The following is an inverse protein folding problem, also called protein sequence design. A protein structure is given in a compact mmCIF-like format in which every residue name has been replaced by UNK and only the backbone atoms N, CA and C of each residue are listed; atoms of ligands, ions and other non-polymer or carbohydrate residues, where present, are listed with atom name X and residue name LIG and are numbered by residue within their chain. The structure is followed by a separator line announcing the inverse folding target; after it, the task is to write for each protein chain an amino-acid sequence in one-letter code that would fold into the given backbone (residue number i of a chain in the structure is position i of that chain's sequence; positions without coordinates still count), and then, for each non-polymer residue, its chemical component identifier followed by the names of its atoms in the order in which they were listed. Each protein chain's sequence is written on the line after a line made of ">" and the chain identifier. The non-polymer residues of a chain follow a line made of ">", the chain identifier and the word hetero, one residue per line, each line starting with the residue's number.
data_IF_349347786308
#
_entry.id   IF_349347786308
#
_cell.length_a   1.000
_cell.length_b   1.000
_cell.length_c   1.000
_cell.angle_alpha   90.00
_cell.angle_beta   90.00
_cell.angle_gamma   90.00
#
_symmetry.space_group_name_H-M   'P 1'
#
loop_
_entity.id
_entity.type
_entity.pdbx_description
1 polymer ?
#
# COMPACT_ATOMS: atom_id res chain seq x y z
N UNK A 1 -12.13 -47.21 -61.45
CA UNK A 1 -12.40 -48.13 -60.20
C UNK A 1 -11.28 -48.39 -59.26
N UNK A 2 -10.78 -47.63 -58.49
CA UNK A 2 -11.15 -46.79 -57.26
C UNK A 2 -10.65 -45.16 -56.56
N UNK A 3 -10.82 -44.10 -56.79
CA UNK A 3 -10.71 -43.19 -56.43
C UNK A 3 -12.14 -43.66 -55.64
N UNK A 4 -11.45 -44.19 -53.95
CA UNK A 4 -11.73 -44.25 -52.59
C UNK A 4 -10.35 -44.59 -51.63
N UNK A 5 -9.83 -44.08 -50.60
CA UNK A 5 -10.65 -43.62 -49.24
C UNK A 5 -9.07 -42.93 -48.80
N UNK A 6 -9.05 -41.66 -47.92
CA UNK A 6 -9.34 -41.19 -46.82
C UNK A 6 -9.05 -39.80 -46.85
N UNK A 7 -9.65 -38.86 -47.43
CA UNK A 7 -10.60 -38.32 -46.67
C UNK A 7 -10.79 -38.07 -45.01
N UNK A 8 -10.12 -38.67 -44.37
CA UNK A 8 -10.16 -38.53 -42.74
C UNK A 8 -9.43 -37.90 -41.99
N UNK A 9 -8.46 -37.14 -42.84
CA UNK A 9 -7.36 -36.10 -41.40
C UNK A 9 -7.59 -34.86 -42.13
N UNK A 10 -8.56 -34.67 -42.69
CA UNK A 10 -9.24 -33.02 -42.97
C UNK A 10 -10.20 -32.41 -42.37
N UNK A 11 -10.35 -32.86 -41.33
CA UNK A 11 -11.17 -32.75 -40.13
C UNK A 11 -11.27 -32.27 -39.15
N UNK A 12 -10.17 -31.49 -38.49
CA UNK A 12 -10.43 -30.94 -37.32
C UNK A 12 -10.51 -29.46 -37.32
N UNK A 13 -11.46 -28.84 -36.73
CA UNK A 13 -11.56 -27.16 -37.04
C UNK A 13 -10.41 -26.59 -36.00
N UNK A 14 -9.81 -26.04 -36.18
CA UNK A 14 -8.59 -25.19 -35.94
C UNK A 14 -9.75 -24.38 -35.29
N UNK A 15 -10.70 -24.08 -34.26
CA UNK A 15 -11.40 -23.78 -32.93
C UNK A 15 -10.41 -22.31 -32.48
N UNK A 16 -10.33 -21.27 -33.35
CA UNK A 16 -9.06 -20.13 -33.04
C UNK A 16 -10.19 -19.79 -31.81
N UNK A 17 -9.88 -20.24 -30.72
CA UNK A 17 -10.35 -19.57 -29.61
C UNK A 17 -9.51 -17.85 -29.46
N UNK A 18 -10.76 -16.89 -30.21
CA UNK A 18 -10.25 -15.74 -29.69
C UNK A 18 -10.62 -15.10 -28.74
N UNK A 19 -9.02 -15.20 -27.43
CA UNK A 19 -9.01 -14.72 -26.67
C UNK A 19 -9.74 -13.45 -26.54
N UNK A 20 -10.74 -13.05 -25.85
CA UNK A 20 -11.49 -12.02 -25.63
C UNK A 20 -10.64 -10.62 -24.64
N UNK A 21 -9.68 -10.25 -25.72
CA UNK A 21 -8.90 -8.99 -25.10
C UNK A 21 -9.97 -8.33 -24.30
N UNK A 22 -9.59 -8.49 -22.60
CA UNK A 22 -9.96 -8.04 -22.03
C UNK A 22 -9.79 -6.51 -22.20
N UNK A 23 -10.96 -5.28 -22.94
CA UNK A 23 -10.69 -4.01 -22.83
C UNK A 23 -11.82 -3.40 -21.19
N UNK A 24 -10.86 -2.81 -20.91
CA UNK A 24 -10.93 -2.03 -19.62
C UNK A 24 -12.33 -1.74 -20.00
N UNK A 25 -13.36 -1.72 -19.16
CA UNK A 25 -14.95 -0.90 -19.54
C UNK A 25 -14.58 0.38 -18.60
N UNK A 26 -14.61 1.35 -19.69
CA UNK A 26 -14.70 3.02 -18.79
C UNK A 26 -15.66 2.64 -17.59
N UNK A 27 -14.53 2.98 -16.45
CA UNK A 27 -14.28 2.60 -14.96
C UNK A 27 -16.06 3.53 -14.91
N UNK A 28 -17.33 3.86 -14.44
CA UNK A 28 -17.96 4.91 -14.06
C UNK A 28 -17.20 5.68 -12.66
N UNK A 29 -17.21 7.13 -13.14
CA UNK A 29 -16.82 7.77 -12.01
C UNK A 29 -17.47 7.51 -10.84
N UNK A 30 -16.95 7.09 -9.79
CA UNK A 30 -18.05 6.96 -8.38
C UNK A 30 -18.18 8.43 -7.82
N UNK A 31 -19.19 8.77 -8.59
CA UNK A 31 -19.67 10.19 -8.52
C UNK A 31 -19.92 10.15 -6.98
N UNK A 32 -19.41 10.79 -6.21
CA UNK A 32 -19.53 11.60 -4.73
C UNK A 32 -20.43 12.39 -4.93
N UNK A 33 -21.50 12.06 -4.23
CA UNK A 33 -22.94 12.62 -3.82
C UNK A 33 -22.00 14.52 -3.57
N UNK A 34 -22.81 15.44 -4.65
CA UNK A 34 -22.21 16.38 -4.78
C UNK A 34 -22.44 17.35 -3.94
N UNK A 35 -21.55 17.73 -2.62
CA UNK A 35 -22.17 18.59 -1.84
C UNK A 35 -21.18 17.85 -0.48
N UNK A 36 -20.85 16.62 -0.41
CA UNK A 36 -20.66 15.73 1.44
C UNK A 36 -18.96 16.03 1.09
N UNK A 37 -18.19 17.03 2.29
CA UNK A 37 -16.87 16.39 2.20
C UNK A 37 -16.51 15.56 2.35
N UNK A 38 -16.02 14.18 1.20
CA UNK A 38 -15.30 12.69 1.86
C UNK A 38 -13.99 13.18 1.41
N UNK A 39 -13.63 11.45 2.47
CA UNK A 39 -11.72 11.33 2.16
C UNK A 39 -12.18 10.25 1.42
N UNK A 40 -12.05 9.39 0.33
CA UNK A 40 -12.05 7.96 -0.76
C UNK A 40 -10.76 7.19 0.14
N UNK A 41 -10.78 6.38 0.80
CA UNK A 41 -9.74 5.60 0.61
C UNK A 41 -9.88 4.49 0.24
N UNK A 42 -9.03 3.48 -0.27
CA UNK A 42 -8.74 1.83 -1.23
C UNK A 42 -7.72 1.50 -0.60
N UNK A 43 -7.47 -0.11 -0.24
CA UNK A 43 -6.22 -0.63 -0.72
C UNK A 43 -6.14 -1.00 -2.08
N UNK A 44 -4.44 -1.45 -2.43
CA UNK A 44 -4.00 -1.94 -3.57
C UNK A 44 -3.23 -3.15 -3.50
N UNK A 45 -3.55 -3.24 -2.53
CA UNK A 45 -2.58 -4.78 -2.02
C UNK A 45 -2.90 -4.79 -0.21
N UNK A 46 -3.05 -6.23 -0.07
CA UNK A 46 -2.59 -6.07 2.11
C UNK A 46 -4.15 -6.72 2.40
N UNK A 47 -5.65 -6.80 1.79
CA UNK A 47 -6.86 -7.23 1.92
C UNK A 47 -6.56 -8.34 1.39
N UNK A 48 -7.69 -9.26 2.54
CA UNK A 48 -7.93 -10.83 2.15
C UNK A 48 -6.68 -11.33 1.45
N UNK A 49 -5.39 -10.96 1.66
CA UNK A 49 -3.98 -11.69 1.75
C UNK A 49 -2.81 -11.03 2.62
N UNK A 50 -1.60 -12.50 2.80
CA UNK A 50 -0.37 -11.49 3.59
C UNK A 50 0.65 -11.28 2.57
N UNK A 51 0.77 -10.03 2.41
CA UNK A 51 1.80 -9.71 1.31
C UNK A 51 1.16 -7.90 0.74
N UNK A 52 2.03 -7.24 0.07
CA UNK A 52 1.88 -6.50 -0.79
C UNK A 52 1.19 -5.50 -0.35
N UNK A 53 1.33 -4.73 1.40
CA UNK A 53 0.71 -3.45 1.80
C UNK A 53 0.53 -2.67 0.98
N UNK A 54 -0.19 -1.74 0.38
CA UNK A 54 -0.15 -0.29 0.41
C UNK A 54 -1.68 -0.03 0.04
N UNK A 55 -2.19 0.72 0.67
CA UNK A 55 -3.16 1.99 0.59
C UNK A 55 -3.10 3.28 0.36
N UNK A 56 -4.19 4.05 -0.53
CA UNK A 56 -4.45 5.47 -0.21
C UNK A 56 -5.23 6.25 0.30
N UNK A 57 -5.41 7.54 0.79
CA UNK A 57 -5.87 8.59 1.34
C UNK A 57 -6.05 9.48 -0.08
N UNK A 58 -7.46 9.63 -0.30
CA UNK A 58 -7.65 11.03 -1.39
C UNK A 58 -8.34 11.63 -0.93
N UNK A 59 -8.30 13.08 -0.35
CA UNK A 59 -9.15 14.17 -0.70
C UNK A 59 -8.85 15.57 -1.66
N UNK A 60 -9.87 16.12 -2.23
CA UNK A 60 -9.97 17.09 -3.40
C UNK A 60 -8.66 16.44 -4.62
N UNK A 61 -7.81 17.51 -4.76
CA UNK A 61 -7.00 17.22 -5.43
C UNK A 61 -5.35 16.65 -4.84
N UNK A 62 -5.64 16.05 -3.52
CA UNK A 62 -3.95 15.76 -3.21
C UNK A 62 -4.32 13.56 -2.42
N UNK A 63 -3.32 13.06 -2.32
CA UNK A 63 -3.31 11.34 -2.13
C UNK A 63 -2.37 11.46 -0.92
N UNK A 64 -2.20 11.02 0.00
CA UNK A 64 -1.07 10.09 0.37
C UNK A 64 -1.38 8.73 0.60
N UNK A 65 -0.20 7.96 0.36
CA UNK A 65 0.06 6.59 0.25
C UNK A 65 0.71 6.01 1.53
N UNK A 66 0.00 4.85 1.85
CA UNK A 66 0.54 4.27 3.12
C UNK A 66 0.98 2.91 2.67
N UNK A 67 2.53 2.94 2.49
CA UNK A 67 3.09 1.27 2.51
C UNK A 67 3.14 1.33 0.83
N UNK A 68 4.24 0.26 0.52
CA UNK A 68 4.54 0.23 -0.86
C UNK A 68 5.15 -1.34 -0.54
N UNK A 69 4.19 -2.54 -0.41
CA UNK A 69 4.70 -3.86 -0.20
C UNK A 69 4.62 -4.79 -0.93
N UNK A 70 5.84 -5.23 -1.24
CA UNK A 70 5.84 -6.88 -2.06
C UNK A 70 4.94 -8.28 -1.10
N UNK A 71 4.51 -9.04 -2.28
CA UNK A 71 4.54 -10.66 -1.54
C UNK A 71 4.81 -11.66 -2.22
N UNK A 72 5.91 -12.32 -1.35
CA UNK A 72 6.47 -13.44 -1.90
C UNK A 72 5.60 -14.16 -2.61
N UNK A 73 6.29 -15.18 -3.55
CA UNK A 73 5.80 -16.24 -4.28
C UNK A 73 4.81 -17.23 -3.30
N UNK A 74 3.53 -17.45 -4.04
CA UNK A 74 3.01 -18.96 -3.34
C UNK A 74 3.38 -19.91 -4.23
N UNK A 75 2.72 -21.36 -3.69
CA UNK A 75 2.28 -22.26 -4.85
C UNK A 75 1.66 -22.55 -6.38
N UNK A 76 1.08 -21.36 -6.11
CA UNK A 76 0.18 -21.36 -7.06
C UNK A 76 0.55 -20.38 -8.26
N UNK A 77 1.96 -19.50 -7.96
CA UNK A 77 2.62 -18.80 -8.91
C UNK A 77 4.23 -19.20 -9.01
N UNK A 78 3.93 -20.54 -9.91
CA UNK A 78 5.67 -21.18 -10.19
C UNK A 78 6.21 -19.75 -10.96
N UNK A 79 7.48 -19.64 -11.14
CA UNK A 79 8.22 -18.92 -11.53
C UNK A 79 8.27 -17.44 -11.72
N UNK A 80 7.41 -16.95 -10.71
CA UNK A 80 7.68 -15.47 -9.97
C UNK A 80 8.72 -15.68 -8.82
N UNK A 81 9.68 -14.17 -9.03
CA UNK A 81 9.69 -13.84 -7.66
C UNK A 81 9.66 -13.21 -6.55
N UNK A 82 8.58 -12.15 -7.19
CA UNK A 82 7.43 -11.54 -6.16
C UNK A 82 6.73 -10.69 -6.46
N UNK A 83 5.55 -10.28 -6.28
CA UNK A 83 4.15 -10.03 -6.57
C UNK A 83 4.18 -8.28 -5.77
N UNK A 84 3.86 -7.35 -7.24
CA UNK A 84 3.48 -5.96 -6.53
C UNK A 84 1.96 -5.04 -6.65
N UNK A 85 2.30 -4.22 -6.25
CA UNK A 85 0.37 -3.71 -6.10
C UNK A 85 0.41 -2.60 -7.51
N UNK A 86 -0.87 -3.20 -8.01
CA UNK A 86 -1.02 -2.53 -9.27
C UNK A 86 -1.46 -0.74 -8.83
N UNK A 87 -0.51 -0.27 -9.59
CA UNK A 87 -0.48 1.40 -9.07
C UNK A 87 -1.12 2.51 -10.43
N UNK A 88 -2.50 1.86 -11.58
CA UNK A 88 -2.44 2.08 -11.98
C UNK A 88 -3.13 3.18 -11.94
N UNK A 89 -4.16 3.63 -11.09
CA UNK A 89 -5.27 4.12 -10.57
C UNK A 89 -4.51 5.83 -9.83
N UNK A 90 -3.05 5.76 -9.41
CA UNK A 90 -1.95 6.65 -8.55
C UNK A 90 -1.14 6.87 -9.96
N UNK A 91 -0.70 6.21 -10.48
CA UNK A 91 0.23 6.64 -11.56
C UNK A 91 -0.13 7.93 -12.81
N UNK A 92 -1.69 7.46 -13.52
CA UNK A 92 -2.63 8.38 -13.80
C UNK A 92 -3.21 9.80 -13.01
N UNK A 93 -2.66 10.00 -11.76
CA UNK A 93 -3.38 10.87 -10.48
C UNK A 93 -1.76 11.16 -10.36
N UNK A 94 -0.50 10.89 -10.65
CA UNK A 94 0.87 10.85 -9.66
C UNK A 94 1.01 12.61 -9.38
N UNK A 95 0.44 13.51 -9.95
CA UNK A 95 0.95 14.77 -9.50
C UNK A 95 0.22 15.26 -8.20
N UNK A 96 -0.92 14.41 -7.59
CA UNK A 96 -1.97 14.82 -6.53
C UNK A 96 -1.16 13.98 -5.60
N UNK A 97 -0.77 12.79 -5.82
CA UNK A 97 0.10 12.24 -4.79
C UNK A 97 1.28 13.25 -4.43
N UNK A 98 1.18 13.67 -3.23
CA UNK A 98 1.47 14.68 -1.78
C UNK A 98 2.61 13.76 -1.12
N UNK A 99 2.51 12.96 -0.77
CA UNK A 99 3.56 12.01 0.48
C UNK A 99 2.90 10.17 0.24
N UNK A 100 4.31 9.61 0.32
CA UNK A 100 4.24 8.80 1.28
C UNK A 100 4.71 8.01 2.61
N UNK A 101 4.11 7.36 3.06
CA UNK A 101 4.33 7.23 5.03
C UNK A 101 4.61 5.66 4.60
N UNK A 102 5.70 5.26 5.19
CA UNK A 102 6.13 3.66 5.45
C UNK A 102 6.04 3.71 6.66
N UNK A 103 5.24 2.62 7.25
CA UNK A 103 5.00 2.48 8.67
C UNK A 103 6.04 1.66 9.33
N UNK A 104 6.83 0.27 8.76
CA UNK A 104 7.89 -0.06 9.17
C UNK A 104 8.96 -1.07 8.31
N UNK A 105 9.73 -1.22 8.39
CA UNK A 105 10.93 -1.68 7.68
C UNK A 105 10.97 -3.01 6.55
N UNK A 106 9.50 -3.43 7.19
CA UNK A 106 9.10 -5.53 6.21
C UNK A 106 9.08 -5.01 5.25
N UNK A 107 9.45 -6.92 4.22
CA UNK A 107 9.48 -6.59 2.75
C UNK A 107 8.18 -6.18 2.09
N UNK A 108 7.26 -6.60 2.70
CA UNK A 108 5.41 -6.91 2.68
C UNK A 108 4.75 -4.94 3.21
N UNK A 109 5.52 -4.23 3.16
CA UNK A 109 5.23 -2.76 3.34
C UNK A 109 6.56 -2.10 2.56
N UNK A 110 7.56 -2.40 2.50
CA UNK A 110 8.81 -1.79 1.31
C UNK A 110 9.45 -2.11 0.15
N UNK A 111 8.76 -3.20 -0.32
CA UNK A 111 9.29 -4.42 -1.06
C UNK A 111 8.59 -3.73 -2.54
N UNK A 112 7.76 -3.12 -2.95
CA UNK A 112 7.44 -2.85 -3.90
C UNK A 112 8.53 -0.95 -4.42
N UNK A 113 8.53 -0.15 -3.43
CA UNK A 113 9.49 1.02 -3.68
C UNK A 113 10.23 1.08 -4.79
N UNK A 114 10.94 0.03 -5.33
CA UNK A 114 12.13 0.59 -6.05
C UNK A 114 11.30 0.32 -7.29
N UNK A 115 9.86 0.00 -7.55
CA UNK A 115 9.57 -0.54 -9.20
C UNK A 115 8.30 0.63 -9.03
N UNK A 116 7.65 1.14 -8.00
CA UNK A 116 6.58 2.24 -8.44
C UNK A 116 6.71 3.71 -7.96
N UNK A 117 7.82 4.16 -7.70
CA UNK A 117 8.19 5.27 -6.99
C UNK A 117 8.66 6.25 -8.21
N UNK A 118 8.88 6.14 -9.31
CA UNK A 118 8.82 6.84 -10.53
C UNK A 118 7.40 7.08 -10.95
N UNK A 119 6.59 5.97 -10.95
CA UNK A 119 4.83 6.09 -11.20
C UNK A 119 4.23 6.66 -10.15
N UNK A 120 4.66 7.32 -8.97
CA UNK A 120 3.51 7.91 -7.93
C UNK A 120 4.73 9.16 -8.13
N UNK A 121 5.37 9.68 -9.00
CA UNK A 121 5.88 11.20 -9.56
C UNK A 121 7.14 10.98 -8.35
N UNK A 122 7.49 10.23 -7.22
CA UNK A 122 8.59 10.35 -6.86
C UNK A 122 8.15 11.35 -5.51
N UNK A 123 6.84 11.49 -4.53
CA UNK A 123 7.08 12.27 -3.79
C UNK A 123 7.57 12.00 -2.47
N UNK A 124 7.49 13.25 -1.47
CA UNK A 124 8.56 12.87 -0.39
C UNK A 124 7.99 11.69 0.55
N UNK A 125 8.93 10.69 0.75
CA UNK A 125 8.54 9.52 1.57
C UNK A 125 9.16 9.62 3.26
N UNK A 126 8.16 9.68 3.81
CA UNK A 126 8.16 9.62 5.63
C UNK A 126 8.41 7.74 6.27
N UNK A 127 9.19 8.26 6.97
CA UNK A 127 9.36 6.80 7.20
C UNK A 127 10.59 6.83 8.80
N UNK A 128 10.30 6.33 9.87
CA UNK A 128 11.67 5.95 10.72
C UNK A 128 12.97 5.63 10.00
N UNK A 129 14.05 5.85 10.97
CA UNK A 129 15.54 5.79 10.39
C UNK A 129 16.01 4.89 10.05
N UNK A 130 15.28 3.69 11.06
CA UNK A 130 15.99 2.26 10.31
C UNK A 130 15.36 1.90 9.09
N UNK A 131 13.89 1.85 9.04
CA UNK A 131 13.52 2.07 7.89
C UNK A 131 13.96 2.38 6.77
N UNK A 132 14.24 3.94 6.44
CA UNK A 132 14.77 4.33 5.56
C UNK A 132 16.59 3.63 5.42
N UNK A 133 17.39 3.31 6.12
CA UNK A 133 18.25 2.56 5.91
C UNK A 133 18.09 1.00 5.40
N UNK A 134 17.09 0.03 5.54
CA UNK A 134 16.37 -0.86 5.08
C UNK A 134 16.26 -0.40 3.37
N UNK A 135 15.27 0.49 3.49
CA UNK A 135 14.96 1.15 1.76
C UNK A 135 16.35 1.70 1.34
N UNK A 136 17.27 2.30 1.26
CA UNK A 136 18.11 2.71 1.06
C UNK A 136 19.56 1.15 0.24
N UNK A 137 19.78 0.77 1.43
CA UNK A 137 19.83 -1.09 1.05
C UNK A 137 19.30 -1.74 -0.08
N UNK A 138 18.47 -1.45 -0.19
CA UNK A 138 17.53 -2.09 -1.08
C UNK A 138 17.70 -1.26 -2.61
N UNK A 139 17.71 -0.61 -1.77
CA UNK A 139 17.61 0.49 -3.63
C UNK A 139 18.88 0.23 -4.74
N UNK A 140 20.08 -0.19 -3.65
CA UNK A 140 21.77 -0.25 -4.10
C UNK A 140 21.22 -1.31 -5.62
N UNK A 141 20.67 -1.93 -5.31
CA UNK A 141 20.27 -3.34 -6.11
C UNK A 141 19.10 -2.71 -7.82
N UNK A 142 18.99 -1.61 -7.22
CA UNK A 142 17.90 -1.08 -8.25
C UNK A 142 18.86 -0.05 -8.94
N UNK A 143 19.50 0.09 -9.74
CA UNK A 143 20.42 1.76 -10.12
C UNK A 143 19.85 2.12 -10.98
N UNK A 144 18.94 1.88 -11.46
CA UNK A 144 17.70 2.96 -12.36
C UNK A 144 16.75 3.31 -11.64
N UNK A 145 16.21 2.90 -10.49
CA UNK A 145 15.21 3.67 -9.79
C UNK A 145 15.42 4.80 -9.13
N UNK A 146 14.63 5.82 -9.05
CA UNK A 146 14.90 7.04 -8.28
C UNK A 146 15.54 6.95 -7.12
N UNK A 147 16.29 8.40 -6.59
CA UNK A 147 16.67 8.55 -5.53
C UNK A 147 15.25 8.79 -5.14
N UNK A 148 15.33 8.25 -3.63
CA UNK A 148 13.98 8.32 -2.62
C UNK A 148 14.56 9.66 -1.94
N UNK A 149 13.27 10.68 -1.90
CA UNK A 149 13.38 11.70 -0.91
C UNK A 149 12.78 11.50 0.13
N UNK A 150 13.65 11.16 1.45
CA UNK A 150 13.38 10.72 2.38
C UNK A 150 13.26 12.10 3.80
N UNK A 151 11.72 11.95 3.98
CA UNK A 151 11.53 12.72 5.32
C UNK A 151 11.49 11.87 6.58
N UNK A 152 12.93 11.89 7.93
CA UNK A 152 12.62 10.90 9.15
C UNK A 152 12.05 11.55 10.05
N UNK A 153 10.71 10.31 10.31
CA UNK A 153 10.17 10.90 11.37
C UNK A 153 10.12 9.48 12.70
N UNK A 154 9.42 9.98 13.59
CA UNK A 154 10.01 9.34 15.14
C UNK A 154 8.66 9.50 15.73
N UNK A 155 8.14 8.67 16.44
CA UNK A 155 7.00 8.73 17.70
C UNK A 155 6.82 9.78 18.40
N UNK A 156 5.96 10.80 18.29
CA UNK A 156 5.28 11.92 18.56
C UNK A 156 5.72 13.36 17.12
N UNK A 157 6.00 12.92 16.17
CA UNK A 157 6.50 13.80 15.17
C UNK A 157 5.12 13.92 14.77
N UNK A 158 5.47 15.83 14.21
CA UNK A 158 3.64 15.85 13.63
C UNK A 158 4.25 16.78 12.36
N UNK A 159 3.84 16.21 10.91
CA UNK A 159 4.27 16.81 9.66
C UNK A 159 2.89 16.98 8.81
N UNK A 160 3.32 18.30 8.50
CA UNK A 160 2.25 18.47 7.07
C UNK A 160 2.64 18.19 5.57
N UNK A 161 1.54 17.25 5.32
CA UNK A 161 2.03 16.37 4.12
C UNK A 161 1.56 16.91 2.88
N UNK A 162 0.78 18.03 3.24
CA UNK A 162 -0.39 18.66 1.92
C UNK A 162 -0.94 20.07 2.73
N UNK A 163 -1.85 20.69 2.12
CA UNK A 163 -3.07 21.88 2.33
C UNK A 163 -3.87 21.04 3.39
N UNK A 164 -4.25 19.44 3.11
CA UNK A 164 -5.82 18.74 3.47
C UNK A 164 -5.07 17.39 4.49
N UNK A 165 -4.34 17.05 4.03
CA UNK A 165 -3.40 16.38 4.96
C UNK A 165 -1.97 16.51 5.77
N UNK A 166 -2.47 16.65 7.23
CA UNK A 166 -1.38 16.09 8.60
C UNK A 166 -1.18 14.86 9.01
N UNK A 167 0.25 14.35 9.16
CA UNK A 167 0.29 13.11 9.93
C UNK A 167 1.08 13.63 11.32
N UNK A 168 0.19 13.16 12.35
CA UNK A 168 1.10 12.55 13.61
C UNK A 168 1.19 11.15 13.49
N UNK A 169 2.71 11.43 14.19
CA UNK A 169 3.19 9.33 14.30
C UNK A 169 3.36 8.64 15.43
N UNK A 170 2.69 7.68 15.83
CA UNK A 170 2.95 7.46 16.74
C UNK A 170 3.97 6.19 16.84
N UNK A 171 4.40 5.50 18.02
CA UNK A 171 4.97 4.20 18.44
C UNK A 171 4.30 3.34 18.08
N UNK A 172 4.36 1.96 17.72
CA UNK A 172 4.08 0.80 18.15
C UNK A 172 4.91 -0.38 17.90
N UNK A 173 4.60 -1.00 19.45
CA UNK A 173 5.45 -2.51 19.36
C UNK A 173 5.24 -3.84 18.07
N UNK A 174 6.56 -3.82 17.51
CA UNK A 174 6.25 -5.18 16.07
C UNK A 174 7.18 -5.95 16.47
N UNK A 175 7.50 -6.90 15.14
CA UNK A 175 8.69 -7.66 15.31
C UNK A 175 10.35 -7.35 14.76
N UNK A 176 10.15 -6.11 14.11
CA UNK A 176 11.21 -4.75 13.84
C UNK A 176 10.96 -3.41 14.56
N UNK A 177 12.20 -3.00 14.48
CA UNK A 177 12.30 -1.80 15.61
C UNK A 177 11.90 -0.86 14.40
N UNK A 178 11.35 0.49 15.84
CA UNK A 178 10.62 1.93 14.69
C UNK A 178 9.56 1.31 13.93
N UNK A 179 8.68 0.21 14.25
CA UNK A 179 7.36 0.67 14.31
C UNK A 179 6.55 1.78 14.43
N UNK A 180 5.52 2.22 13.46
CA UNK A 180 4.69 3.62 13.72
C UNK A 180 3.73 3.46 12.98
N UNK A 181 2.59 3.68 14.10
CA UNK A 181 1.58 4.04 13.49
C UNK A 181 0.97 5.88 13.00
N UNK A 182 0.08 6.02 12.48
CA UNK A 182 -0.29 7.49 12.01
C UNK A 182 -1.64 7.77 12.10
N UNK A 183 -1.67 9.04 12.78
CA UNK A 183 -2.93 9.57 12.92
C UNK A 183 -3.13 10.41 11.68
N UNK A 184 -3.76 10.38 10.44
CA UNK A 184 -4.11 11.20 9.58
C UNK A 184 -5.16 11.87 9.92
N UNK A 185 -4.80 13.21 9.99
CA UNK A 185 -5.40 14.09 10.04
C UNK A 185 -6.25 15.24 8.95
N UNK A 186 -7.80 15.04 8.45
CA UNK A 186 -8.34 15.68 7.40
C UNK A 186 -9.50 16.67 7.40
N UNK A 187 -9.96 17.32 6.40
CA UNK A 187 -10.94 18.33 6.75
C UNK A 187 -11.89 16.96 7.58
N UNK A 188 -12.56 15.73 7.11
CA UNK A 188 -13.78 15.21 7.65
C UNK A 188 -13.29 14.49 8.91
N UNK A 189 -11.92 14.30 9.17
CA UNK A 189 -12.09 14.26 10.36
C UNK A 189 -10.23 13.20 10.69
N UNK A 190 -10.17 12.55 11.73
CA UNK A 190 -8.97 11.85 12.50
C UNK A 190 -9.30 10.67 11.75
N UNK A 191 -8.20 10.01 11.29
CA UNK A 191 -8.02 8.32 10.56
C UNK A 191 -7.01 7.76 11.19
N UNK A 192 -7.42 7.15 11.84
CA UNK A 192 -6.46 6.10 12.60
C UNK A 192 -5.66 4.89 11.74
N UNK A 193 -4.42 4.60 11.30
CA UNK A 193 -3.84 3.30 11.08
C UNK A 193 -2.88 2.96 11.93
N UNK A 194 -2.82 1.86 12.33
CA UNK A 194 -1.79 1.27 13.52
C UNK A 194 -0.74 0.93 13.05
N UNK A 195 -0.54 0.40 11.44
CA UNK A 195 0.06 -0.54 11.14
C UNK A 195 0.32 -1.43 11.52
N UNK A 196 0.80 -2.68 11.18
CA UNK A 196 1.28 -3.98 11.87
C UNK A 196 1.32 -3.99 13.37
N UNK A 197 1.05 -4.36 14.34
CA UNK A 197 1.60 -3.90 15.80
C UNK A 197 1.19 -5.19 16.42
N UNK A 198 1.70 -5.37 18.14
CA UNK A 198 1.58 -6.35 18.60
C UNK A 198 1.26 -5.81 20.02
N UNK A 199 0.47 -6.45 21.23
CA UNK A 199 1.04 -5.84 22.56
C UNK A 199 2.25 -6.47 22.97
N UNK A 200 3.12 -6.03 23.73
CA UNK A 200 4.13 -6.55 24.44
C UNK A 200 3.38 -6.68 26.06
N UNK A 201 3.69 -7.60 26.75
CA UNK A 201 3.56 -8.40 28.04
C UNK A 201 4.48 -7.92 29.12
N UNK A 202 4.79 -7.42 30.66
CA UNK A 202 5.32 -7.79 31.31
C UNK A 202 5.47 -9.47 31.80
N UNK A 203 6.54 -9.91 32.49
CA UNK A 203 6.53 -10.98 32.97
C UNK A 203 5.25 -11.40 33.65
N UNK A 204 4.20 -10.74 34.31
CA UNK A 204 3.32 -10.86 34.97
C UNK A 204 2.47 -10.73 33.92
N UNK A 205 2.26 -10.71 33.26
CA UNK A 205 1.09 -10.67 31.82
C UNK A 205 0.34 -9.50 31.74
N UNK A 206 1.02 -8.25 32.18
CA UNK A 206 0.49 -6.89 32.54
C UNK A 206 0.35 -6.44 30.64
N UNK A 207 0.03 -5.91 29.77
CA UNK A 207 -0.03 -5.33 28.82
C UNK A 207 1.26 -3.94 28.60
N UNK A 208 1.81 -3.99 28.47
CA UNK A 208 2.69 -2.46 28.56
C UNK A 208 2.13 -1.71 26.86
N UNK A 209 2.92 -0.13 27.29
CA UNK A 209 3.04 0.95 25.99
C UNK A 209 1.43 0.95 25.72
N UNK A 210 0.38 0.53 26.42
CA UNK A 210 -0.72 0.96 26.37
C UNK A 210 -1.38 2.68 26.54
N UNK A 211 -0.23 3.46 27.10
CA UNK A 211 -0.42 4.39 27.34
C UNK A 211 -0.97 5.61 26.12
N UNK A 212 0.27 4.89 24.62
CA UNK A 212 -0.77 5.30 23.40
C UNK A 212 -1.53 5.52 22.58
N UNK A 213 -2.30 3.76 22.84
CA UNK A 213 -3.47 3.69 22.33
C UNK A 213 -4.35 4.25 23.17
N UNK A 214 -4.26 4.63 24.72
CA UNK A 214 -5.36 5.60 25.57
C UNK A 214 -5.30 7.06 24.87
N UNK A 215 -4.27 7.75 24.77
CA UNK A 215 -4.17 9.14 24.49
C UNK A 215 -4.94 9.38 22.79
N UNK A 216 -5.02 8.40 22.35
CA UNK A 216 -5.75 7.74 20.85
C UNK A 216 -6.79 8.03 21.01
N UNK A 217 -7.14 6.65 21.94
CA UNK A 217 -8.79 7.15 21.90
C UNK A 217 -9.57 7.91 22.62
N UNK A 218 -8.57 8.92 23.66
CA UNK A 218 -9.01 10.19 23.97
C UNK A 218 -9.68 11.57 23.17
N UNK A 219 -9.39 10.82 21.94
CA UNK A 219 -8.84 12.08 20.37
C UNK A 219 -10.40 11.52 19.85
N UNK A 220 -11.12 12.30 19.28
CA UNK A 220 -12.40 12.33 18.24
C UNK A 220 -11.50 11.87 16.82
N UNK A 221 -11.87 10.63 17.27
CA UNK A 221 -11.09 9.34 15.64
C UNK A 221 -12.28 9.16 14.73
N UNK A 222 -12.61 9.48 13.61
CA UNK A 222 -13.42 8.94 12.73
C UNK A 222 -12.90 7.60 12.56
N UNK A 223 -11.79 6.92 11.91
CA UNK A 223 -11.60 5.54 11.57
C UNK A 223 -10.27 5.32 12.00
N UNK A 224 -10.83 4.02 12.39
CA UNK A 224 -9.58 3.36 12.93
C UNK A 224 -9.55 1.86 11.92
N UNK A 225 -8.35 2.17 11.72
CA UNK A 225 -7.80 0.66 10.46
C UNK A 225 -6.85 0.24 11.77
N UNK A 226 -6.96 -1.00 11.33
CA UNK A 226 -6.08 -2.35 12.27
C UNK A 226 -5.68 -3.05 11.81
N UNK A 227 -4.23 -3.80 12.10
CA UNK A 227 -4.20 -5.14 11.48
C UNK A 227 -4.97 -6.22 12.04
N UNK A 228 -5.25 -7.40 10.87
CA UNK A 228 -6.16 -8.44 11.67
C UNK A 228 -5.22 -9.60 11.13
N UNK A 229 -4.04 -10.09 11.45
CA UNK A 229 -3.39 -10.83 10.67
C UNK A 229 -3.02 -12.02 12.30
N UNK A 230 -3.50 -11.38 13.44
CA UNK A 230 -3.50 -12.14 14.47
C UNK A 230 -2.86 -12.20 15.68
#
# INVERSE_FOLDING_TARGET
>A
MVRQSVRQLARQKSTIIRRKIYSPKKEKEIETSKGEEAVRFATLGGLEEVGRNMMFFEYEDEIIVLDAGLQFPEEATPGIDYIIPNVAYLEERKNKVKAIIITHGHYDHIGAIPYIMDKLGNPPLFTAAITKEIILRRQEDFSKAPKINFEVVKAGDIRQLSKNFKAEFFGVTHNIPDGVGVILETPVGKMVHGGEFKFDYDNEGNPKNLDVWEKIGKQKIHTLLLDSTG
#
